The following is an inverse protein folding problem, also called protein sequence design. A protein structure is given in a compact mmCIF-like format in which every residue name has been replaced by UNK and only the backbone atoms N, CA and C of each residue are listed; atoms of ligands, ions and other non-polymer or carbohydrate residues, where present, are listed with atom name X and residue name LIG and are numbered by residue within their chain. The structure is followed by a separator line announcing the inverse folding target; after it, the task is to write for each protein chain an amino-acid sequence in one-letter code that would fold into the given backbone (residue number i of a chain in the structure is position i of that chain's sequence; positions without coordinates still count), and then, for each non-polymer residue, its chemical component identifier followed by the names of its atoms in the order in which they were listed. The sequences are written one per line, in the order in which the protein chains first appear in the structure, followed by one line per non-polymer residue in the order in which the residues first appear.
data_IF_032017768721
#
_entry.id   IF_032017768721
#
_cell.length_a   1.000
_cell.length_b   1.000
_cell.length_c   1.000
_cell.angle_alpha   90.00
_cell.angle_beta   90.00
_cell.angle_gamma   90.00
#
_symmetry.space_group_name_H-M   'P 1'
#
loop_
_entity.id
_entity.type
_entity.pdbx_description
1 polymer ?
#
# COMPACT_ATOMS: atom_id res chain seq x y z
N UNK A 1 -79.93 8.59 -35.16
CA UNK A 1 -78.93 8.09 -35.66
C UNK A 1 -77.67 7.81 -34.21
N UNK A 2 -77.15 6.85 -33.74
CA UNK A 2 -76.67 7.22 -32.33
C UNK A 2 -75.24 7.10 -32.61
N UNK A 3 -74.78 8.17 -31.93
CA UNK A 3 -73.18 8.80 -31.83
C UNK A 3 -72.63 8.30 -30.66
N UNK A 4 -71.89 7.50 -30.58
CA UNK A 4 -71.04 7.01 -29.61
C UNK A 4 -69.54 8.26 -29.15
N UNK A 5 -69.27 7.97 -27.99
CA UNK A 5 -68.38 9.14 -27.17
C UNK A 5 -67.40 8.27 -27.57
N UNK A 6 -65.70 8.73 -27.85
CA UNK A 6 -64.49 8.16 -27.72
C UNK A 6 -63.55 8.62 -26.74
N UNK A 7 -63.44 7.75 -25.71
CA UNK A 7 -62.49 9.08 -24.89
C UNK A 7 -61.12 8.83 -25.20
N UNK A 8 -60.23 9.63 -25.48
CA UNK A 8 -59.00 9.40 -25.56
C UNK A 8 -58.49 9.62 -24.45
N UNK A 9 -57.47 8.43 -24.22
CA UNK A 9 -56.82 8.00 -23.08
C UNK A 9 -55.01 8.64 -23.84
N UNK A 10 -54.91 9.77 -23.11
CA UNK A 10 -53.27 9.38 -23.09
C UNK A 10 -52.32 8.61 -22.25
N UNK A 11 -51.90 8.01 -23.71
CA UNK A 11 -50.63 7.25 -22.83
C UNK A 11 -49.44 8.42 -22.93
N UNK A 12 -48.97 8.22 -21.15
CA UNK A 12 -47.87 8.67 -21.06
C UNK A 12 -46.47 7.53 -21.19
N UNK A 13 -45.72 7.82 -22.35
CA UNK A 13 -44.68 7.05 -22.62
C UNK A 13 -43.73 7.28 -21.99
N UNK A 14 -43.39 6.92 -20.66
CA UNK A 14 -42.14 7.06 -19.76
C UNK A 14 -40.74 6.36 -20.81
N UNK A 15 -40.10 7.15 -21.33
CA UNK A 15 -38.86 6.76 -21.52
C UNK A 15 -37.70 6.48 -20.78
N UNK A 16 -37.77 5.38 -20.18
CA UNK A 16 -36.35 4.80 -19.66
C UNK A 16 -35.23 4.84 -20.48
N UNK A 17 -34.18 5.79 -19.95
CA UNK A 17 -32.82 6.14 -20.87
C UNK A 17 -32.49 5.40 -19.72
N UNK A 18 -32.24 3.88 -20.43
CA UNK A 18 -31.02 3.31 -19.96
C UNK A 18 -29.83 3.80 -20.48
N UNK A 19 -29.21 4.19 -19.70
CA UNK A 19 -27.83 4.56 -19.99
C UNK A 19 -26.72 3.55 -20.98
N UNK A 20 -27.14 3.54 -22.46
CA UNK A 20 -25.92 3.17 -23.10
C UNK A 20 -25.01 3.25 -22.46
N UNK A 21 -24.57 1.97 -21.78
CA UNK A 21 -22.85 1.80 -21.87
C UNK A 21 -22.34 1.93 -22.95
N UNK A 22 -21.36 3.22 -23.06
CA UNK A 22 -20.48 3.09 -24.26
C UNK A 22 -19.15 2.15 -23.53
N UNK A 23 -18.89 0.71 -25.00
CA UNK A 23 -18.22 0.36 -24.50
C UNK A 23 -16.92 0.58 -25.55
N UNK A 24 -15.95 1.42 -24.22
CA UNK A 24 -14.65 1.95 -24.85
C UNK A 24 -13.83 0.78 -25.38
N UNK A 25 -12.85 0.93 -26.26
CA UNK A 25 -12.07 0.02 -27.33
C UNK A 25 -10.70 0.29 -26.33
N UNK A 26 -10.31 -0.94 -25.34
CA UNK A 26 -9.00 -0.60 -24.83
C UNK A 26 -8.10 -1.48 -26.06
N UNK A 27 -6.79 -1.17 -26.09
CA UNK A 27 -5.83 -1.71 -27.05
C UNK A 27 -4.33 -1.59 -26.14
N UNK A 28 -3.85 -3.28 -26.05
CA UNK A 28 -2.44 -3.47 -25.61
C UNK A 28 -1.76 -3.18 -27.07
N UNK A 29 -0.59 -2.90 -26.72
CA UNK A 29 0.15 -3.16 -27.81
C UNK A 29 1.78 -3.38 -26.83
N UNK A 30 2.39 -4.71 -27.11
CA UNK A 30 3.67 -5.22 -26.59
C UNK A 30 5.11 -4.44 -27.39
N UNK A 31 5.71 -4.35 -26.79
CA UNK A 31 6.97 -3.67 -27.53
C UNK A 31 7.98 -5.18 -27.88
N UNK A 32 9.30 -4.83 -28.12
CA UNK A 32 9.81 -6.44 -28.50
C UNK A 32 10.35 -6.86 -27.14
N UNK A 33 10.38 -6.02 -26.17
CA UNK A 33 10.62 -6.59 -24.76
C UNK A 33 9.63 -7.40 -23.82
N UNK A 34 8.14 -7.12 -24.50
CA UNK A 34 6.82 -7.55 -24.05
C UNK A 34 6.02 -6.88 -23.46
N UNK A 35 6.77 -5.63 -22.64
CA UNK A 35 6.30 -4.26 -22.35
C UNK A 35 4.92 -3.64 -22.67
N UNK A 36 4.17 -3.95 -21.70
CA UNK A 36 2.54 -3.47 -22.53
C UNK A 36 2.59 -1.91 -22.62
N UNK A 37 1.85 -1.42 -24.01
CA UNK A 37 1.68 -0.01 -24.47
C UNK A 37 -0.08 -0.36 -23.91
N UNK A 38 -0.33 0.11 -23.04
CA UNK A 38 -2.08 0.18 -23.00
C UNK A 38 -2.80 1.66 -23.40
N UNK A 39 -3.57 1.70 -24.18
CA UNK A 39 -4.40 2.69 -25.18
C UNK A 39 -5.63 2.54 -24.64
N UNK A 40 -6.07 3.57 -24.18
CA UNK A 40 -7.68 3.95 -23.13
C UNK A 40 -7.93 5.15 -24.17
N UNK A 41 -9.51 5.83 -23.65
CA UNK A 41 -10.11 7.14 -23.80
C UNK A 41 -10.02 7.30 -22.50
N UNK A 42 -9.80 6.10 -21.30
CA UNK A 42 -10.39 6.70 -19.77
C UNK A 42 -9.61 6.17 -18.88
N UNK A 43 -9.11 6.61 -17.55
CA UNK A 43 -8.12 6.24 -16.66
C UNK A 43 -8.80 4.66 -16.24
N UNK A 44 -10.13 4.43 -16.55
CA UNK A 44 -10.39 2.69 -16.06
C UNK A 44 -10.46 2.16 -17.09
N UNK A 45 -10.37 2.45 -18.06
CA UNK A 45 -10.18 1.62 -19.44
C UNK A 45 -8.59 1.67 -19.38
N UNK A 46 -7.64 2.29 -19.17
CA UNK A 46 -6.37 1.85 -18.99
C UNK A 46 -6.07 1.11 -17.87
N UNK A 47 -6.75 1.01 -16.45
CA UNK A 47 -6.70 0.29 -15.36
C UNK A 47 -6.93 -0.95 -15.82
N UNK A 48 -8.06 -1.37 -16.77
CA UNK A 48 -8.79 -2.69 -17.08
C UNK A 48 -7.55 -2.98 -18.20
N UNK A 49 -7.04 -2.43 -18.67
CA UNK A 49 -6.02 -3.10 -19.63
C UNK A 49 -4.64 -3.55 -19.09
N UNK A 50 -4.64 -2.72 -18.40
CA UNK A 50 -3.13 -2.98 -17.24
C UNK A 50 -4.07 -4.53 -16.54
N UNK A 51 -4.93 -4.86 -16.23
CA UNK A 51 -5.30 -5.90 -15.23
C UNK A 51 -5.23 -6.81 -16.31
N UNK A 52 -5.57 -7.10 -17.58
CA UNK A 52 -5.54 -8.02 -18.54
C UNK A 52 -3.98 -8.48 -18.84
N UNK A 53 -3.23 -7.47 -19.02
CA UNK A 53 -1.85 -7.72 -19.24
C UNK A 53 -0.80 -8.45 -18.01
N UNK A 54 -1.14 -7.78 -16.94
CA UNK A 54 -0.63 -8.14 -15.98
C UNK A 54 -1.23 -9.66 -15.74
N UNK A 55 -2.48 -9.96 -15.66
CA UNK A 55 -2.86 -11.44 -15.43
C UNK A 55 -2.56 -12.23 -17.22
N UNK A 56 -1.78 -11.43 -17.83
CA UNK A 56 -1.19 -11.94 -18.88
C UNK A 56 -0.14 -12.39 -19.01
N UNK A 57 0.76 -12.45 -18.13
CA UNK A 57 2.22 -12.29 -17.80
C UNK A 57 2.20 -12.95 -16.65
N UNK A 58 1.37 -12.84 -15.41
CA UNK A 58 1.66 -13.49 -14.21
C UNK A 58 0.84 -13.54 -13.31
N UNK A 59 -0.58 -14.61 -13.72
CA UNK A 59 -1.50 -14.46 -13.19
C UNK A 59 -1.76 -14.66 -11.72
N UNK A 60 -0.59 -16.03 -11.60
CA UNK A 60 -0.68 -17.28 -10.47
C UNK A 60 -0.29 -16.11 -9.44
N UNK A 61 1.01 -15.34 -9.72
CA UNK A 61 1.69 -14.01 -9.28
C UNK A 61 0.67 -12.90 -8.13
N UNK A 62 0.18 -12.53 -9.19
CA UNK A 62 -1.23 -11.65 -8.76
C UNK A 62 -2.44 -12.18 -7.73
N UNK A 63 -2.49 -13.39 -8.02
CA UNK A 63 -3.87 -14.25 -7.14
C UNK A 63 -2.54 -14.64 -5.81
N UNK A 64 -1.46 -14.95 -5.65
CA UNK A 64 -0.80 -14.93 -4.78
C UNK A 64 -0.34 -14.01 -3.56
N UNK A 65 0.04 -12.73 -4.16
CA UNK A 65 0.07 -11.35 -3.92
C UNK A 65 -1.83 -11.10 -3.55
N UNK A 66 -2.50 -11.16 -3.16
CA UNK A 66 -3.66 -11.10 -3.20
C UNK A 66 -3.74 -11.77 -1.23
N UNK A 67 -3.72 -13.56 -2.05
CA UNK A 67 -3.59 -14.22 -0.61
C UNK A 67 -2.87 -13.77 0.46
N UNK A 68 -1.54 -13.53 -0.13
CA UNK A 68 -0.54 -13.30 0.90
C UNK A 68 -1.10 -11.58 1.56
N UNK A 69 -1.43 -10.63 1.15
CA UNK A 69 -1.97 -9.76 2.26
C UNK A 69 -3.04 -9.97 2.70
N UNK A 70 -4.32 -10.96 2.24
CA UNK A 70 -4.98 -11.90 3.28
C UNK A 70 -4.78 -12.71 4.32
N UNK A 71 -3.80 -12.76 4.51
CA UNK A 71 -2.84 -14.14 5.55
C UNK A 71 -3.82 -15.56 4.70
N UNK A 72 -3.45 -15.98 3.75
CA UNK A 72 -4.18 -17.49 3.46
C UNK A 72 -3.64 -17.96 2.75
N UNK A 73 -2.29 -17.97 2.98
CA UNK A 73 -1.37 -18.95 1.81
C UNK A 73 -1.21 -20.65 2.28
N UNK A 74 -1.35 -20.27 3.64
CA UNK A 74 -1.29 -21.46 4.18
C UNK A 74 -2.71 -22.41 3.96
N UNK A 75 -4.10 -22.10 3.42
CA UNK A 75 -5.06 -22.34 3.03
C UNK A 75 -4.59 -23.09 1.48
N UNK A 76 -3.80 -22.77 0.82
CA UNK A 76 -3.28 -23.56 -0.59
C UNK A 76 -1.68 -23.95 -0.72
N UNK A 77 -0.67 -23.49 -0.01
CA UNK A 77 0.76 -24.02 0.13
C UNK A 77 1.14 -24.47 1.52
N UNK A 78 0.06 -24.49 1.95
CA UNK A 78 0.04 -25.98 3.20
C UNK A 78 1.06 -25.26 4.46
N UNK A 79 1.50 -25.98 5.60
CA UNK A 79 1.78 -25.45 7.09
C UNK A 79 2.67 -24.40 6.98
N UNK A 80 3.69 -24.23 6.33
CA UNK A 80 4.91 -23.60 6.26
C UNK A 80 4.35 -22.25 5.93
N UNK A 81 3.71 -21.93 5.92
CA UNK A 81 2.72 -20.33 5.82
C UNK A 81 2.27 -20.31 6.60
N UNK A 82 1.58 -21.07 7.55
CA UNK A 82 1.04 -20.51 9.28
C UNK A 82 1.46 -19.36 9.53
N UNK A 83 3.02 -19.20 10.06
CA UNK A 83 3.50 -18.08 10.59
C UNK A 83 3.37 -16.77 9.77
N UNK A 84 3.34 -16.80 8.43
CA UNK A 84 3.39 -15.59 7.43
C UNK A 84 1.80 -15.21 7.54
N UNK A 85 0.63 -16.34 7.43
CA UNK A 85 -0.47 -16.03 7.44
C UNK A 85 -0.63 -15.18 8.75
N UNK A 86 -0.31 -15.99 9.97
CA UNK A 86 -1.01 -15.42 11.55
C UNK A 86 -0.31 -13.74 11.98
N UNK A 87 0.96 -13.24 11.19
CA UNK A 87 1.16 -12.07 11.29
C UNK A 87 0.38 -11.16 10.25
N UNK A 88 -0.08 -11.47 9.16
CA UNK A 88 -0.50 -10.54 8.07
C UNK A 88 -1.89 -10.86 8.70
N UNK A 89 -2.55 -11.67 10.12
CA UNK A 89 -3.91 -11.29 10.94
C UNK A 89 -3.87 -10.40 12.03
N UNK A 90 -2.50 -10.25 12.33
CA UNK A 90 -1.88 -9.11 13.32
C UNK A 90 -2.23 -7.77 13.08
N UNK A 91 -1.70 -8.01 12.06
CA UNK A 91 -1.90 -6.29 11.04
C UNK A 91 -2.97 -5.86 10.49
N UNK A 92 -3.81 -7.21 10.30
CA UNK A 92 -5.20 -6.43 9.76
C UNK A 92 -5.80 -6.24 8.69
N UNK A 93 -4.69 -6.60 7.97
CA UNK A 93 -4.74 -5.74 6.32
C UNK A 93 -5.83 -5.86 5.42
N UNK A 94 -6.31 -7.63 5.67
CA UNK A 94 -7.26 -7.71 4.71
C UNK A 94 -8.94 -6.94 5.54
N UNK A 95 -8.77 -7.03 6.40
CA UNK A 95 -9.94 -6.46 8.17
C UNK A 95 -10.41 -4.95 7.40
N UNK A 96 -9.08 -4.12 7.35
CA UNK A 96 -9.01 -2.72 7.73
C UNK A 96 -9.86 -2.45 5.72
N UNK A 97 -8.57 -3.33 5.42
CA UNK A 97 -8.92 -2.74 3.55
C UNK A 97 -10.95 -2.43 3.33
N UNK A 98 -11.29 -4.22 3.61
CA UNK A 98 -12.74 -4.47 3.34
C UNK A 98 -13.44 -3.98 4.07
N UNK A 99 -13.10 -3.23 5.05
CA UNK A 99 -14.09 -2.84 6.38
C UNK A 99 -14.13 -0.91 5.45
N UNK A 100 -12.86 -0.34 5.61
CA UNK A 100 -12.97 0.75 4.41
C UNK A 100 -13.01 1.17 3.63
N UNK A 101 -12.86 0.58 2.72
CA UNK A 101 -12.70 0.64 0.79
C UNK A 101 -14.12 1.46 0.42
N UNK A 102 -15.11 1.59 0.90
CA UNK A 102 -15.78 2.60 0.91
C UNK A 102 -15.29 4.02 0.80
N UNK A 103 -14.50 4.51 1.73
CA UNK A 103 -13.42 5.80 1.96
C UNK A 103 -12.91 5.77 0.97
N UNK A 104 -12.33 5.17 0.34
CA UNK A 104 -11.49 5.10 -0.90
C UNK A 104 -12.06 6.37 -1.96
N UNK A 105 -11.42 6.97 -2.83
CA UNK A 105 -12.35 8.17 -3.16
C UNK A 105 -12.74 7.69 -4.66
N UNK A 106 -14.08 7.85 -5.07
CA UNK A 106 -14.48 7.25 -5.94
C UNK A 106 -13.78 7.06 -7.19
N UNK A 107 -13.11 8.27 -7.63
CA UNK A 107 -11.90 7.95 -8.47
C UNK A 107 -11.11 6.66 -9.22
N UNK A 108 -10.00 6.61 -7.47
CA UNK A 108 -9.39 4.83 -7.31
C UNK A 108 -10.40 3.86 -6.92
N UNK A 109 -11.57 3.72 -6.51
CA UNK A 109 -12.62 3.03 -6.85
C UNK A 109 -12.75 2.37 -8.32
N UNK A 110 -13.00 3.47 -9.19
CA UNK A 110 -13.01 3.52 -10.52
C UNK A 110 -12.02 2.72 -11.11
N UNK A 111 -10.67 3.07 -10.77
CA UNK A 111 -9.46 2.08 -11.14
C UNK A 111 -9.25 0.91 -10.82
N UNK A 112 -9.70 0.81 -9.21
CA UNK A 112 -9.21 -0.91 -8.89
C UNK A 112 -9.99 -1.63 -9.59
N UNK A 113 -11.68 -1.41 -9.54
CA UNK A 113 -12.65 -2.40 -10.20
C UNK A 113 -12.56 -2.38 -11.35
N UNK A 114 -12.02 -1.76 -12.41
CA UNK A 114 -11.61 -1.89 -13.62
C UNK A 114 -10.54 -2.45 -13.61
N UNK A 115 -8.90 -2.31 -13.34
CA UNK A 115 -8.11 -3.08 -13.01
C UNK A 115 -8.91 -4.61 -12.38
N UNK A 116 -9.71 -4.79 -11.59
CA UNK A 116 -10.28 -6.31 -11.68
C UNK A 116 -11.14 -7.17 -12.06
N UNK A 117 -11.62 -6.12 -13.35
CA UNK A 117 -12.20 -6.72 -14.28
C UNK A 117 -11.61 -7.10 -15.77
N UNK A 118 -10.47 -6.29 -15.56
CA UNK A 118 -9.17 -6.72 -16.33
C UNK A 118 -8.70 -8.19 -16.13
N UNK A 119 -8.09 -8.53 -15.11
CA UNK A 119 -7.57 -9.63 -14.58
C UNK A 119 -8.96 -10.90 -14.62
N UNK A 120 -10.10 -10.72 -14.32
CA UNK A 120 -11.09 -11.38 -14.47
C UNK A 120 -11.53 -11.26 -15.85
N UNK A 121 -11.99 -11.05 -16.95
CA UNK A 121 -11.73 -11.01 -18.53
C UNK A 121 -10.52 -11.95 -18.61
N UNK A 122 -9.32 -11.76 -18.30
CA UNK A 122 -8.83 -12.33 -18.55
C UNK A 122 -8.52 -14.13 -18.89
N UNK A 123 -9.10 -14.45 -16.90
CA UNK A 123 -9.65 -15.38 -16.49
C UNK A 123 -10.67 -15.84 -16.84
N UNK A 124 -11.56 -15.63 -17.26
CA UNK A 124 -13.02 -15.85 -18.25
C UNK A 124 -12.27 -16.25 -19.49
N UNK A 125 -11.35 -16.24 -20.28
CA UNK A 125 -10.92 -16.26 -20.87
C UNK A 125 -10.17 -17.48 -21.28
N UNK A 126 -9.22 -17.73 -20.29
CA UNK A 126 -8.25 -18.22 -20.15
C UNK A 126 -8.16 -19.78 -18.72
N UNK A 127 -9.52 -20.28 -18.50
CA UNK A 127 -10.17 -21.14 -17.72
C UNK A 127 -8.70 -22.10 -17.30
N UNK A 128 -7.89 -22.31 -17.56
CA UNK A 128 -6.98 -23.84 -17.72
C UNK A 128 -5.94 -22.87 -17.17
N UNK A 129 -5.31 -21.90 -17.08
CA UNK A 129 -4.88 -21.21 -16.30
C UNK A 129 -4.85 -20.45 -15.31
N UNK A 130 -6.01 -20.67 -14.54
CA UNK A 130 -6.65 -20.31 -13.61
C UNK A 130 -6.58 -21.24 -12.56
N UNK A 131 -5.49 -21.06 -11.33
CA UNK A 131 -5.52 -21.88 -10.34
C UNK A 131 -7.18 -22.29 -9.43
N UNK A 132 -6.93 -23.20 -9.56
CA UNK A 132 -8.39 -24.22 -8.11
C UNK A 132 -8.09 -23.26 -7.28
N UNK A 133 -7.24 -22.77 -6.50
CA UNK A 133 -7.07 -22.23 -5.41
C UNK A 133 -7.09 -20.47 -5.42
N UNK A 134 -7.67 -19.98 -6.53
CA UNK A 134 -7.85 -18.76 -6.81
C UNK A 134 -8.57 -17.79 -5.95
N UNK A 135 -8.35 -16.66 -5.57
CA UNK A 135 -9.14 -16.13 -4.31
C UNK A 135 -10.65 -15.96 -5.55
N UNK A 136 -11.57 -15.28 -4.55
CA UNK A 136 -12.60 -14.62 -5.49
C UNK A 136 -11.83 -13.22 -5.64
N UNK A 137 -12.44 -12.55 -7.02
CA UNK A 137 -11.10 -11.11 -7.24
C UNK A 137 -12.02 -10.48 -6.20
N UNK A 138 -11.96 -9.45 -5.70
CA UNK A 138 -12.36 -8.59 -4.76
C UNK A 138 -11.79 -7.02 -3.90
N UNK A 139 -12.56 -5.85 -4.97
CA UNK A 139 -11.43 -4.97 -5.19
C UNK A 139 -10.98 -3.84 -3.83
N UNK A 140 -11.10 -4.84 -2.93
CA UNK A 140 -10.46 -4.29 -1.29
C UNK A 140 -9.16 -4.73 -1.43
N UNK A 141 -9.16 -6.04 -2.21
CA UNK A 141 -7.95 -7.46 -2.05
C UNK A 141 -6.30 -6.06 -2.44
N UNK A 142 -6.87 -5.07 -3.87
CA UNK A 142 -5.89 -4.31 -3.80
C UNK A 142 -5.03 -2.93 -3.09
N UNK A 143 -6.27 -2.89 -1.99
CA UNK A 143 -6.17 -1.93 -1.36
C UNK A 143 -5.08 -3.02 0.17
N UNK A 144 -5.81 -3.72 0.65
CA UNK A 144 -5.14 -4.89 1.30
C UNK A 144 -3.31 -5.17 0.79
N UNK A 145 -3.43 -5.66 -0.11
CA UNK A 145 -1.77 -5.97 -0.70
C UNK A 145 -1.12 -4.47 -0.97
N UNK A 146 -2.03 -2.95 -1.17
CA UNK A 146 -1.20 -1.46 -0.58
C UNK A 146 -0.56 -1.26 0.57
N UNK A 147 -1.30 -1.38 1.78
CA UNK A 147 -0.92 -1.65 2.81
C UNK A 147 -0.17 -3.06 3.36
N UNK A 148 0.40 -4.46 2.96
CA UNK A 148 0.78 -4.82 3.00
C UNK A 148 2.33 -4.18 2.75
N UNK A 149 2.47 -3.66 0.99
CA UNK A 149 3.89 -3.64 0.88
C UNK A 149 4.15 -1.90 1.77
N UNK A 150 3.60 -1.53 2.27
CA UNK A 150 3.90 0.00 3.24
C UNK A 150 4.62 -0.70 4.21
N UNK A 151 3.76 -1.95 4.91
CA UNK A 151 3.82 -2.00 6.38
C UNK A 151 5.25 -2.87 6.53
N UNK A 152 6.05 -3.62 5.63
CA UNK A 152 7.18 -3.94 6.33
C UNK A 152 8.21 -2.85 6.82
N UNK A 153 8.56 -1.52 6.44
CA UNK A 153 9.48 -0.76 6.75
C UNK A 153 9.02 -0.39 8.41
N UNK A 154 7.68 0.37 9.03
CA UNK A 154 7.40 0.73 9.98
C UNK A 154 7.40 -0.25 11.00
N UNK A 155 7.05 -2.02 10.73
CA UNK A 155 7.55 -3.13 11.24
C UNK A 155 8.92 -2.99 11.65
N UNK A 156 9.71 -2.83 10.92
CA UNK A 156 11.10 -2.98 11.02
C UNK A 156 11.71 -1.81 11.97
N UNK A 157 10.95 -0.34 12.09
CA UNK A 157 11.66 0.33 12.56
C UNK A 157 10.85 0.09 14.08
N UNK A 158 9.75 -0.48 14.76
CA UNK A 158 9.60 -0.99 15.70
C UNK A 158 10.48 -2.26 15.82
N UNK A 159 10.95 -3.01 14.81
CA UNK A 159 11.87 -4.30 15.21
C UNK A 159 13.11 -4.24 16.22
N UNK A 160 13.54 -2.30 14.95
CA UNK A 160 14.60 -2.41 16.52
C UNK A 160 14.80 -1.94 17.77
N UNK A 161 13.62 -1.11 17.82
CA UNK A 161 13.21 -1.36 19.34
C UNK A 161 13.43 -2.30 20.08
N UNK A 162 12.50 -3.40 19.45
CA UNK A 162 12.47 -4.88 20.12
C UNK A 162 13.99 -5.75 20.29
N UNK A 163 14.88 -5.16 19.92
CA UNK A 163 16.25 -5.50 19.65
C UNK A 163 16.78 -4.95 20.32
N UNK A 164 16.71 -3.62 20.43
CA UNK A 164 17.51 -3.14 21.56
C UNK A 164 17.33 -3.51 23.38
N UNK A 165 15.25 -3.90 23.01
CA UNK A 165 14.92 -3.94 24.34
C UNK A 165 15.52 -5.83 24.31
N UNK A 166 16.46 -6.66 23.77
CA UNK A 166 17.19 -7.71 23.42
C UNK A 166 16.11 -8.77 23.10
N UNK A 167 14.64 -8.54 22.19
CA UNK A 167 14.14 -9.60 21.98
C UNK A 167 14.61 -9.21 20.28
N UNK A 168 14.86 -10.43 19.77
CA UNK A 168 15.25 -10.68 18.11
C UNK A 168 13.56 -11.02 17.53
N UNK A 169 13.38 -10.05 16.73
CA UNK A 169 12.30 -9.99 15.97
C UNK A 169 12.39 -11.18 15.08
N UNK A 170 11.10 -11.07 14.16
CA UNK A 170 11.70 -11.98 13.08
C UNK A 170 12.33 -11.19 12.16
N UNK A 171 13.04 -12.07 11.13
CA UNK A 171 13.98 -11.17 9.89
C UNK A 171 12.95 -10.57 9.01
N UNK A 172 13.52 -8.98 8.53
CA UNK A 172 12.49 -8.36 7.69
C UNK A 172 13.52 -8.67 6.40
N UNK A 173 12.89 -8.74 4.78
CA UNK A 173 14.04 -8.56 3.86
C UNK A 173 15.12 -6.90 3.69
N UNK A 174 15.85 -6.99 3.02
CA UNK A 174 16.47 -6.21 3.18
C UNK A 174 16.03 -5.27 1.83
N UNK A 175 15.78 -3.98 2.11
CA UNK A 175 15.20 -3.23 0.99
C UNK A 175 16.96 -1.50 0.58
N UNK A 176 17.09 -1.75 -0.23
CA UNK A 176 17.89 -0.91 -0.99
C UNK A 176 17.17 -0.36 -2.07
N UNK A 177 17.96 1.12 -2.60
CA UNK A 177 17.76 1.57 -3.89
C UNK A 177 18.63 3.07 -4.47
N UNK A 178 18.99 3.70 -5.03
CA UNK A 178 19.48 4.90 -5.85
C UNK A 178 18.41 5.54 -6.67
N UNK A 179 18.22 6.83 -6.23
CA UNK A 179 17.81 7.86 -7.51
C UNK A 179 18.74 9.37 -7.36
N UNK A 180 18.76 10.36 -8.01
CA UNK A 180 19.34 11.29 -8.79
C UNK A 180 18.10 12.01 -9.18
N UNK A 181 18.06 13.01 -8.55
CA UNK A 181 17.73 14.27 -9.85
C UNK A 181 19.09 15.27 -10.29
N UNK A 182 18.92 16.18 -11.25
CA UNK A 182 19.71 16.67 -12.09
C UNK A 182 19.21 18.07 -13.04
N UNK A 183 19.38 19.35 -12.35
CA UNK A 183 18.77 20.06 -13.01
C UNK A 183 18.69 20.47 -14.03
N UNK A 184 18.38 21.18 -14.98
CA UNK A 184 18.49 21.80 -16.31
C UNK A 184 19.69 22.53 -16.60
N UNK A 185 20.48 23.15 -15.75
CA UNK A 185 21.69 23.86 -15.19
C UNK A 185 22.58 23.43 -15.55
N UNK A 186 22.22 21.95 -14.96
CA UNK A 186 23.57 20.72 -14.68
C UNK A 186 23.35 19.93 -16.05
N UNK A 187 22.70 19.74 -16.67
CA UNK A 187 22.74 19.22 -18.22
C UNK A 187 22.90 19.56 -19.66
N UNK A 188 23.25 19.04 -20.24
CA UNK A 188 24.51 19.69 -21.63
C UNK A 188 22.96 19.94 -22.58
N UNK A 189 21.79 19.47 -22.15
CA UNK A 189 20.53 19.09 -22.75
C UNK A 189 19.24 20.06 -22.60
N UNK A 190 20.46 20.91 -20.80
CA UNK A 190 19.35 22.12 -20.88
C UNK A 190 17.88 21.64 -19.92
N UNK A 191 17.96 20.11 -19.74
CA UNK A 191 16.40 19.60 -19.31
C UNK A 191 16.87 18.99 -17.96
N UNK A 192 15.90 19.04 -16.77
CA UNK A 192 15.64 17.65 -15.58
C UNK A 192 16.62 16.14 -16.31
N UNK A 193 17.10 15.33 -15.70
CA UNK A 193 17.48 14.10 -15.45
C UNK A 193 17.06 13.07 -14.08
N UNK A 194 16.20 12.04 -14.51
CA UNK A 194 15.97 11.68 -13.60
C UNK A 194 16.65 10.17 -13.21
N UNK A 195 16.84 9.64 -12.23
CA UNK A 195 17.47 8.00 -12.57
C UNK A 195 16.58 7.11 -11.08
N UNK A 196 15.93 6.24 -11.88
CA UNK A 196 15.33 5.77 -10.80
C UNK A 196 15.91 4.23 -10.63
N UNK A 197 16.26 3.95 -9.67
CA UNK A 197 17.11 2.18 -9.63
C UNK A 197 16.91 1.26 -8.07
N UNK A 198 15.67 1.30 -7.87
CA UNK A 198 15.36 0.17 -6.45
C UNK A 198 15.86 -1.20 -6.77
N UNK A 199 16.60 -1.44 -5.92
CA UNK A 199 17.05 -2.70 -4.75
C UNK A 199 16.48 -3.44 -4.17
N UNK A 200 15.46 -4.14 -5.16
CA UNK A 200 14.35 -5.14 -4.16
C UNK A 200 14.93 -7.15 -4.29
N UNK A 201 13.98 -7.58 -3.89
CA UNK A 201 14.05 -8.94 -4.33
C UNK A 201 13.95 -9.16 -5.57
N UNK A 202 14.22 -10.24 -6.28
CA UNK A 202 14.04 -10.76 -7.63
C UNK A 202 13.02 -11.42 -7.44
N UNK A 203 12.31 -11.88 -6.38
CA UNK A 203 11.44 -13.12 -6.09
C UNK A 203 10.43 -12.23 -5.45
N UNK A 204 9.39 -12.42 -5.54
CA UNK A 204 7.80 -12.36 -4.32
C UNK A 204 7.30 -11.08 -4.86
N UNK A 205 6.83 -10.74 -3.76
CA UNK A 205 5.77 -9.16 -4.21
C UNK A 205 6.40 -8.08 -4.78
N UNK A 206 7.84 -7.48 -4.40
CA UNK A 206 8.26 -6.17 -5.12
C UNK A 206 9.43 -6.50 -6.29
N UNK A 207 9.06 -7.74 -6.75
CA UNK A 207 9.21 -7.87 -8.53
C UNK A 207 8.32 -6.98 -9.42
N UNK A 208 8.86 -6.02 -10.19
CA UNK A 208 7.88 -5.13 -10.22
C UNK A 208 7.58 -5.44 -11.88
N UNK A 209 6.40 -4.83 -12.07
CA UNK A 209 6.17 -4.62 -13.34
C UNK A 209 5.80 -3.67 -13.97
N UNK A 210 7.04 -3.68 -15.33
CA UNK A 210 6.82 -2.21 -16.30
C UNK A 210 5.70 -2.52 -16.97
N UNK A 211 5.25 -1.15 -17.56
CA UNK A 211 4.05 -1.06 -17.84
C UNK A 211 4.04 0.63 -18.61
N UNK A 212 3.37 1.05 -19.76
CA UNK A 212 2.92 2.22 -20.29
C UNK A 212 1.67 2.41 -20.58
N UNK A 213 0.57 3.33 -20.14
CA UNK A 213 -0.46 3.86 -19.87
C UNK A 213 -0.80 5.13 -20.74
N UNK A 214 -1.88 5.17 -21.63
CA UNK A 214 -1.86 6.42 -22.90
C UNK A 214 -3.40 6.40 -22.41
N UNK A 215 -3.64 6.87 -21.21
CA UNK A 215 -5.48 7.11 -20.69
C UNK A 215 -5.33 8.76 -20.83
N UNK A 216 -6.57 9.26 -20.04
CA UNK A 216 -6.95 10.24 -19.81
C UNK A 216 -6.11 11.13 -19.14
N UNK A 217 -5.99 10.34 -18.05
CA UNK A 217 -5.47 11.04 -16.40
C UNK A 217 -4.41 10.13 -16.56
N UNK A 218 -4.07 9.03 -16.54
CA UNK A 218 -3.39 7.88 -16.37
C UNK A 218 -2.38 7.48 -17.59
N UNK A 219 -1.41 8.34 -18.18
CA UNK A 219 -0.59 9.01 -18.75
C UNK A 219 1.00 8.48 -18.07
N UNK A 220 1.21 7.47 -17.62
CA UNK A 220 2.26 6.80 -17.19
C UNK A 220 3.37 6.26 -18.01
N UNK A 221 4.14 6.00 -17.39
CA UNK A 221 5.83 5.15 -17.73
C UNK A 221 6.44 5.07 -16.88
N UNK A 222 6.70 3.60 -16.36
CA UNK A 222 7.37 2.98 -15.48
C UNK A 222 6.92 2.06 -14.60
N UNK A 223 7.02 1.17 -13.36
CA UNK A 223 6.31 0.03 -12.78
C UNK A 223 5.91 0.24 -11.56
N UNK A 224 5.13 -0.77 -11.58
CA UNK A 224 4.15 -0.93 -10.28
C UNK A 224 4.37 -2.27 -9.84
N UNK A 225 3.78 -2.02 -8.49
CA UNK A 225 3.67 -3.69 -8.23
C UNK A 225 2.77 -4.39 -8.89
N UNK A 226 3.12 -5.74 -8.75
CA UNK A 226 1.93 -6.71 -9.35
C UNK A 226 0.43 -7.00 -8.56
N UNK A 227 -0.51 -6.96 -9.07
CA UNK A 227 -1.54 -6.75 -8.30
C UNK A 227 -2.09 -5.15 -7.88
N UNK A 228 -1.29 -4.29 -8.55
CA UNK A 228 -1.66 -2.88 -8.05
C UNK A 228 -1.99 -2.41 -9.70
N UNK A 229 -2.93 -1.46 -9.66
CA UNK A 229 -3.91 -0.68 -10.92
C UNK A 229 -2.64 0.58 -11.51
N UNK A 230 -2.03 0.87 -10.44
CA UNK A 230 -0.98 2.70 -10.67
C UNK A 230 0.47 2.13 -10.99
N UNK A 231 1.59 2.78 -11.67
CA UNK A 231 2.64 2.96 -11.74
C UNK A 231 2.93 3.70 -10.18
N UNK A 232 4.18 3.04 -9.21
CA UNK A 232 4.50 3.95 -8.19
C UNK A 232 5.57 4.42 -8.24
N UNK A 233 6.42 4.23 -9.49
CA UNK A 233 7.51 4.59 -9.72
C UNK A 233 8.18 4.93 -11.22
N UNK A 234 8.43 5.95 -11.46
CA UNK A 234 8.32 6.21 -13.16
C UNK A 234 8.17 8.17 -13.46
N UNK A 235 7.45 8.27 -14.54
CA UNK A 235 6.93 9.39 -14.84
C UNK A 235 5.54 9.39 -15.27
N UNK A 236 5.12 10.82 -15.65
CA UNK A 236 4.23 11.12 -16.56
C UNK A 236 4.52 12.49 -17.66
N UNK A 237 3.68 12.52 -18.34
CA UNK A 237 4.39 13.79 -19.05
C UNK A 237 5.04 15.54 -18.55
N UNK A 238 4.48 15.21 -17.15
CA UNK A 238 5.13 16.65 -16.47
C UNK A 238 5.75 16.02 -15.13
N UNK A 239 6.26 15.14 -14.54
CA UNK A 239 6.96 14.99 -13.76
C UNK A 239 7.60 13.23 -13.68
N UNK A 240 8.71 13.16 -12.88
CA UNK A 240 9.30 11.99 -13.12
C UNK A 240 8.97 11.75 -11.07
N UNK A 241 8.35 10.71 -10.43
CA UNK A 241 8.76 10.04 -9.20
C UNK A 241 9.67 9.09 -8.90
N UNK A 242 10.86 9.02 -8.26
CA UNK A 242 11.51 8.29 -7.65
C UNK A 242 11.59 7.87 -6.19
N UNK A 243 11.82 7.05 -5.59
CA UNK A 243 11.72 6.10 -4.23
C UNK A 243 13.21 5.83 -3.80
N UNK A 244 13.71 5.91 -2.22
CA UNK A 244 14.32 5.21 -1.88
C UNK A 244 13.92 4.79 -0.78
N UNK A 245 14.85 3.44 0.44
CA UNK A 245 14.10 3.68 1.53
C UNK A 245 15.15 4.33 2.41
N UNK A 246 14.18 4.85 3.11
CA UNK A 246 14.15 6.48 4.31
C UNK A 246 14.81 6.34 5.35
N UNK A 247 14.50 5.28 5.81
CA UNK A 247 13.61 5.31 7.11
C UNK A 247 13.09 6.10 8.02
N UNK A 248 12.61 6.20 9.10
CA UNK A 248 11.98 7.65 9.18
C UNK A 248 11.65 8.01 10.88
N UNK A 249 12.31 6.55 11.97
CA UNK A 249 11.69 6.80 12.94
C UNK A 249 9.96 6.35 13.39
N UNK A 250 9.31 5.79 12.47
CA UNK A 250 7.72 5.76 11.95
C UNK A 250 6.94 5.47 12.67
N UNK A 251 7.50 4.33 13.55
CA UNK A 251 6.98 3.42 14.63
C UNK A 251 7.60 3.38 15.93
N UNK A 252 7.11 2.46 17.18
CA UNK A 252 7.51 2.54 18.09
C UNK A 252 7.49 0.99 18.78
N UNK A 253 8.00 0.05 19.21
CA UNK A 253 7.43 -0.50 20.63
C UNK A 253 7.15 -0.11 21.79
N UNK A 254 6.42 -0.31 22.54
CA UNK A 254 5.62 0.14 23.68
C UNK A 254 6.15 -1.37 24.35
N UNK A 255 6.69 -1.24 25.72
CA UNK A 255 6.86 -2.35 26.85
C UNK A 255 6.06 -2.26 27.86
N UNK A 256 5.06 -2.84 27.66
CA UNK A 256 3.48 -3.31 28.34
C UNK A 256 4.40 -3.96 29.89
N UNK A 257 3.65 -3.36 30.81
CA UNK A 257 3.84 -4.05 32.58
C UNK A 257 2.93 -5.17 32.36
N UNK A 258 2.42 -6.55 32.50
CA UNK A 258 1.86 -7.39 32.96
C UNK A 258 1.41 -7.75 33.93
N UNK A 259 0.01 -8.09 33.94
CA UNK A 259 -0.59 -8.58 35.63
C UNK A 259 -0.13 -9.54 36.31
N UNK A 260 0.45 -9.69 37.13
CA UNK A 260 0.97 -11.09 37.22
C UNK A 260 -0.11 -12.39 37.85
N UNK A 261 -1.52 -11.79 38.09
CA UNK A 261 -2.20 -12.58 38.68
C UNK A 261 -3.23 -12.86 37.41
N UNK A 262 -2.75 -11.69 36.65
CA UNK A 262 -4.11 -12.02 35.03
C UNK A 262 -3.26 -11.49 33.88
N UNK A 263 -2.93 -12.49 33.25
CA UNK A 263 -1.65 -11.91 31.91
C UNK A 263 -2.12 -11.48 30.70
N UNK A 264 -3.85 -11.24 30.79
CA UNK A 264 -4.80 -10.56 30.01
C UNK A 264 -4.93 -9.32 30.42
N UNK A 265 -4.26 -8.57 31.79
CA UNK A 265 -3.86 -7.20 31.78
C UNK A 265 -2.77 -6.64 31.44
N UNK A 266 -2.93 -5.23 31.44
CA UNK A 266 -1.58 -4.67 31.47
C UNK A 266 -2.06 -3.17 32.36
N UNK A 267 -0.64 -2.95 33.15
CA UNK A 267 -0.66 -1.55 33.49
C UNK A 267 -0.62 -0.22 33.05
N UNK A 268 -1.67 0.77 33.64
CA UNK A 268 -1.77 1.85 33.06
C UNK A 268 -1.69 2.93 34.08
N UNK A 269 -0.50 3.73 34.46
CA UNK A 269 -0.73 4.74 35.39
C UNK A 269 -0.76 4.04 36.59
N UNK A 270 -0.75 3.19 37.08
CA UNK A 270 -1.37 2.08 38.17
C UNK A 270 -2.43 1.52 38.39
N UNK A 271 -3.39 1.50 37.08
CA UNK A 271 -4.38 0.71 36.97
C UNK A 271 -4.24 -0.69 36.22
N UNK A 272 -4.93 -1.88 36.62
CA UNK A 272 -4.98 -2.38 35.35
C UNK A 272 -6.07 -2.47 34.90
N UNK A 273 -5.53 -2.75 33.32
CA UNK A 273 -6.17 -2.70 32.44
C UNK A 273 -6.65 -4.01 31.45
N UNK A 274 -7.38 -4.15 30.69
CA UNK A 274 -7.60 -5.60 29.99
C UNK A 274 -7.29 -5.42 28.59
N UNK A 275 -6.55 -6.50 28.03
CA UNK A 275 -6.11 -6.64 26.88
C UNK A 275 -7.25 -6.67 26.29
N UNK A 276 -7.71 -6.02 24.86
CA UNK A 276 -8.06 -6.90 23.59
C UNK A 276 -8.01 -8.09 23.10
N UNK A 277 -8.62 -9.15 23.48
CA UNK A 277 -8.42 -10.32 22.71
C UNK A 277 -9.30 -10.67 21.39
N UNK A 278 -8.33 -10.43 20.27
CA UNK A 278 -9.40 -11.23 19.25
C UNK A 278 -8.93 -12.59 18.92
N UNK A 279 -9.71 -13.42 18.74
CA UNK A 279 -9.51 -14.57 18.33
C UNK A 279 -10.01 -14.79 16.60
N UNK A 280 -9.44 -15.49 16.34
CA UNK A 280 -9.21 -16.06 15.05
C UNK A 280 -8.86 -17.29 14.60
N UNK A 281 -9.20 -17.69 13.52
CA UNK A 281 -9.19 -19.54 13.22
C UNK A 281 -8.35 -19.46 11.78
N UNK A 282 -7.35 -19.60 11.72
CA UNK A 282 -6.22 -19.90 10.36
C UNK A 282 -6.08 -21.26 9.91
N UNK A 283 -6.78 -21.54 8.58
CA UNK A 283 -6.73 -22.75 8.00
C UNK A 283 -5.70 -22.95 7.15
N UNK A 284 -5.70 -23.91 7.52
CA UNK A 284 -4.04 -24.81 6.56
C UNK A 284 -4.17 -25.88 6.20
N UNK A 285 -3.72 -26.26 5.19
CA UNK A 285 -4.01 -26.90 4.22
C UNK A 285 -2.72 -27.99 4.43
N UNK A 286 -3.41 -30.11 4.85
CA UNK A 286 -2.30 -30.81 4.79
C UNK A 286 -1.69 -31.55 3.41
N UNK A 287 -0.79 -32.25 3.64
CA UNK A 287 -0.30 -32.92 2.47
C UNK A 287 -1.23 -33.70 1.73
N UNK A 288 -2.45 -34.30 2.70
CA UNK A 288 -3.27 -35.72 2.13
C UNK A 288 -4.42 -34.39 1.55
N UNK A 289 -4.76 -33.08 1.46
CA UNK A 289 -5.71 -32.34 1.09
C UNK A 289 -6.49 -31.77 1.82
N UNK A 290 -6.85 -32.74 2.77
CA UNK A 290 -7.24 -31.90 4.22
C UNK A 290 -7.15 -30.64 4.54
N UNK A 291 -7.79 -30.53 5.95
CA UNK A 291 -7.78 -28.80 6.66
C UNK A 291 -7.31 -28.79 8.31
N UNK A 292 -6.18 -27.88 8.54
CA UNK A 292 -6.38 -28.06 10.02
C UNK A 292 -6.52 -26.70 10.42
N UNK A 293 -7.76 -26.43 10.93
CA UNK A 293 -8.30 -24.96 11.73
C UNK A 293 -7.85 -25.01 12.91
N UNK A 294 -6.41 -24.01 12.48
CA UNK A 294 -5.98 -23.50 13.70
C UNK A 294 -6.59 -22.00 14.73
N UNK A 295 -7.08 -22.79 15.83
CA UNK A 295 -7.67 -21.36 16.72
C UNK A 295 -6.22 -20.36 16.78
N UNK A 296 -6.41 -19.01 17.01
CA UNK A 296 -5.53 -17.94 17.40
C UNK A 296 -6.05 -17.32 18.42
N UNK A 297 -5.01 -16.63 19.23
CA UNK A 297 -5.47 -15.53 19.88
C UNK A 297 -4.12 -14.52 19.75
N UNK A 298 -5.15 -12.84 19.19
CA UNK A 298 -4.43 -11.86 19.19
C UNK A 298 -4.48 -11.00 20.30
N UNK A 299 -3.65 -10.74 20.75
CA UNK A 299 -4.10 -9.67 22.07
C UNK A 299 -3.08 -8.37 22.02
N UNK A 300 -4.22 -7.14 22.11
CA UNK A 300 -4.10 -6.02 21.75
C UNK A 300 -4.17 -5.00 22.97
N UNK A 301 -2.77 -4.15 23.31
CA UNK A 301 -3.09 -3.54 23.89
C UNK A 301 -3.78 -1.79 23.63
N UNK A 302 -3.44 -0.35 24.53
CA UNK A 302 -4.07 0.72 23.49
C UNK A 302 -2.92 1.57 22.66
N UNK A 303 -2.00 0.67 22.40
CA UNK A 303 -0.97 1.08 21.52
C UNK A 303 -0.53 0.28 20.36
N UNK A 304 -1.53 -0.90 19.85
CA UNK A 304 -1.34 -1.74 19.31
C UNK A 304 -1.00 -3.25 19.75
N UNK A 305 -0.86 -4.17 18.38
CA UNK A 305 -0.96 -5.87 19.19
C UNK A 305 0.04 -6.37 19.91
N UNK A 306 0.13 -7.36 20.79
CA UNK A 306 1.24 -7.77 21.29
C UNK A 306 2.30 -8.35 20.41
N UNK A 307 3.19 -8.33 20.12
CA UNK A 307 4.29 -8.81 19.34
C UNK A 307 5.20 -9.90 19.81
N UNK A 308 5.59 -9.60 20.91
CA UNK A 308 6.44 -10.36 21.74
C UNK A 308 6.03 -10.48 23.42
N UNK A 309 6.59 -11.29 24.40
CA UNK A 309 6.35 -11.19 25.78
C UNK A 309 7.81 -11.93 26.20
N UNK A 310 8.23 -11.44 27.19
CA UNK A 310 9.33 -11.70 27.60
C UNK A 310 9.66 -11.02 29.41
N UNK A 311 9.85 -11.60 30.12
CA UNK A 311 10.53 -11.67 31.77
C UNK A 311 8.79 -10.59 32.45
N UNK A 312 7.87 -11.53 32.14
CA UNK A 312 6.58 -10.80 32.37
C UNK A 312 6.08 -9.23 32.15
N UNK A 313 6.46 -9.19 30.65
CA UNK A 313 5.80 -7.80 30.02
C UNK A 313 5.52 -8.34 28.82
N UNK A 314 4.63 -7.62 28.11
CA UNK A 314 4.38 -7.75 26.99
C UNK A 314 4.71 -6.57 25.86
N UNK A 315 5.17 -6.98 24.60
CA UNK A 315 5.73 -5.68 23.86
C UNK A 315 4.87 -5.77 22.94
N UNK A 316 4.29 -4.30 23.22
CA UNK A 316 2.94 -3.91 21.77
C UNK A 316 3.73 -3.16 20.52
N UNK A 317 3.33 -3.30 19.08
CA UNK A 317 3.78 -2.54 18.07
C UNK A 317 3.05 -1.04 17.99
N UNK A 318 3.00 0.13 18.08
CA UNK A 318 2.76 1.23 17.40
C UNK A 318 3.00 1.63 16.06
N UNK A 319 1.93 1.38 14.95
CA UNK A 319 2.17 1.53 13.76
C UNK A 319 1.00 3.03 13.13
N UNK A 320 1.54 4.31 13.03
CA UNK A 320 0.45 4.79 12.41
C UNK A 320 -0.34 4.60 11.34
N UNK A 321 -0.06 3.44 10.52
CA UNK A 321 -0.78 3.12 9.44
C UNK A 321 -1.91 1.91 9.58
N UNK A 322 -2.08 1.51 11.18
CA UNK A 322 -2.81 0.58 11.69
C UNK A 322 -4.07 0.80 10.64
N UNK A 323 -4.80 1.99 10.82
CA UNK A 323 -6.30 2.22 10.21
C UNK A 323 -6.14 2.78 9.19
N UNK A 324 -5.28 3.11 8.53
CA UNK A 324 -5.10 3.90 7.05
C UNK A 324 -4.86 3.27 5.69
N UNK A 325 -6.12 4.06 4.50
CA UNK A 325 -5.88 3.52 3.86
C UNK A 325 -5.86 4.19 2.64
N UNK A 326 -4.95 5.55 2.90
CA UNK A 326 -4.79 6.75 2.10
C UNK A 326 -4.00 6.33 0.74
N UNK A 327 -2.81 5.81 0.98
CA UNK A 327 -1.91 5.45 0.02
C UNK A 327 -2.31 5.13 -1.46
N UNK A 328 -3.38 4.64 -1.74
CA UNK A 328 -3.67 4.81 -3.23
C UNK A 328 -4.28 5.70 -3.63
N UNK A 329 -4.84 6.21 -2.76
CA UNK A 329 -5.55 7.76 -3.65
C UNK A 329 -4.40 9.05 -3.35
N UNK A 330 -2.96 9.02 -2.51
CA UNK A 330 -1.96 9.37 -2.38
C UNK A 330 -1.18 9.14 -3.80
N UNK A 331 -0.80 8.10 -3.82
CA UNK A 331 -0.15 7.68 -5.07
C UNK A 331 -1.00 7.69 -6.34
N UNK A 332 -2.11 7.59 -6.48
CA UNK A 332 -2.94 8.23 -7.87
C UNK A 332 -2.42 9.52 -7.96
N UNK A 333 -2.87 10.30 -7.36
CA UNK A 333 -2.82 12.19 -7.06
C UNK A 333 -1.16 12.43 -7.15
N UNK A 334 0.00 11.56 -6.40
CA UNK A 334 1.46 12.18 -6.77
C UNK A 334 1.49 11.83 -8.28
N UNK A 335 1.14 9.99 -9.01
CA UNK A 335 1.80 10.45 -10.02
C UNK A 335 0.67 10.94 -11.27
N UNK A 336 -0.17 11.60 -10.77
CA UNK A 336 -1.27 11.99 -11.93
C UNK A 336 -0.86 13.79 -12.26
N UNK A 337 -0.13 14.40 -10.91
CA UNK A 337 0.35 15.76 -10.61
C UNK A 337 0.73 16.06 -12.32
N UNK A 338 0.87 17.33 -12.06
CA UNK A 338 1.19 18.36 -13.57
C UNK A 338 2.43 19.21 -13.04
N UNK A 339 2.75 19.47 -11.77
CA UNK A 339 3.51 20.06 -10.99
C UNK A 339 3.91 20.16 -9.67
N UNK A 340 5.06 20.85 -9.74
CA UNK A 340 5.39 20.45 -8.55
C UNK A 340 4.79 20.70 -7.04
N UNK A 341 3.64 21.71 -7.32
CA UNK A 341 2.91 22.43 -6.12
C UNK A 341 1.38 21.41 -5.93
N UNK A 342 1.68 20.52 -7.18
CA UNK A 342 0.36 18.99 -7.07
C UNK A 342 1.10 17.91 -6.82
N UNK A 343 2.17 17.55 -7.16
CA UNK A 343 3.02 17.04 -6.25
C UNK A 343 3.29 16.48 -4.35
N UNK A 344 3.20 17.76 -4.37
CA UNK A 344 3.66 17.90 -2.64
C UNK A 344 2.27 18.22 -2.13
N UNK A 345 1.26 18.59 -2.58
CA UNK A 345 -0.29 18.81 -2.27
C UNK A 345 0.06 17.26 -2.20
N UNK A 346 0.02 16.34 -3.03
CA UNK A 346 -0.60 14.79 -2.85
C UNK A 346 0.54 14.23 -1.61
N UNK A 347 1.97 14.46 -1.95
CA UNK A 347 2.92 14.09 -0.78
C UNK A 347 2.44 14.62 0.94
N UNK A 348 1.58 15.68 1.12
CA UNK A 348 1.45 16.20 2.32
C UNK A 348 0.09 15.12 2.82
N UNK A 349 -0.31 14.19 1.78
CA UNK A 349 -1.55 13.22 2.50
C UNK A 349 -0.63 11.67 3.89
N UNK A 350 0.91 11.95 3.58
CA UNK A 350 1.70 11.08 4.65
C UNK A 350 1.25 9.47 4.55
N UNK A 351 0.68 9.07 3.67
CA UNK A 351 -0.05 7.75 3.07
C UNK A 351 1.30 6.84 2.93
N UNK A 352 2.39 7.40 2.45
CA UNK A 352 3.64 6.24 2.00
C UNK A 352 4.46 6.33 3.18
N UNK A 353 5.03 5.02 3.44
CA UNK A 353 5.97 5.11 4.55
C UNK A 353 7.01 5.99 4.71
N UNK A 354 8.30 5.37 5.38
CA UNK A 354 9.44 6.13 5.77
C UNK A 354 9.92 5.94 4.63
N UNK A 355 9.85 6.52 3.58
CA UNK A 355 10.85 6.92 2.38
C UNK A 355 11.25 7.90 2.06
N UNK A 356 12.34 8.08 1.19
CA UNK A 356 13.00 8.95 0.39
C UNK A 356 11.68 9.37 -0.85
N UNK A 357 11.33 10.38 -1.27
CA UNK A 357 10.89 11.01 -2.28
C UNK A 357 11.71 11.43 -3.03
N UNK A 358 12.07 11.51 -4.33
CA UNK A 358 12.33 12.33 -5.21
C UNK A 358 11.74 12.99 -6.28
N UNK A 359 11.15 14.05 -6.57
CA UNK A 359 10.21 14.43 -7.76
C UNK A 359 11.13 15.45 -8.56
N UNK A 360 11.31 15.26 -9.99
CA UNK A 360 11.62 15.97 -10.73
C UNK A 360 10.57 16.41 -11.85
N UNK A 361 10.54 17.72 -12.33
CA UNK A 361 8.99 18.60 -12.89
C UNK A 361 10.07 18.68 -14.67
N UNK A 362 9.17 18.62 -15.55
CA UNK A 362 9.66 19.26 -16.78
C UNK A 362 9.76 20.93 -17.11
N UNK A 363 9.57 21.63 -16.13
CA UNK A 363 9.66 23.39 -15.93
C UNK A 363 11.05 23.05 -15.19
N UNK A 364 11.68 22.10 -15.07
CA UNK A 364 13.21 22.22 -14.06
C UNK A 364 13.36 21.89 -13.19
N UNK A 365 12.12 22.10 -12.00
CA UNK A 365 12.40 21.76 -10.46
C UNK A 365 12.26 20.35 -10.18
N UNK A 366 13.25 20.74 -9.09
CA UNK A 366 14.02 19.20 -8.19
C UNK A 366 13.70 19.40 -7.02
N UNK A 367 13.05 18.31 -6.48
CA UNK A 367 12.55 18.12 -4.87
C UNK A 367 12.78 16.81 -4.36
N UNK A 368 12.99 17.00 -3.02
CA UNK A 368 13.30 15.82 -2.11
C UNK A 368 12.51 16.32 -0.77
N UNK A 369 11.65 14.71 -0.60
CA UNK A 369 11.17 14.65 0.59
C UNK A 369 11.17 13.24 1.34
N UNK A 370 11.91 13.54 2.40
CA UNK A 370 11.69 12.35 3.53
C UNK A 370 10.26 12.07 4.06
N UNK A 371 9.52 11.09 3.69
CA UNK A 371 8.64 11.47 3.65
C UNK A 371 7.97 10.20 4.74
N UNK A 372 6.76 10.03 5.68
CA UNK A 372 6.16 9.04 6.35
C UNK A 372 5.49 9.91 7.53
N UNK A 373 4.62 9.25 8.64
CA UNK A 373 4.10 9.50 9.49
C UNK A 373 4.84 9.18 11.03
N UNK A 374 5.69 10.41 11.04
CA UNK A 374 6.45 10.62 12.34
C UNK A 374 6.01 10.77 13.36
N UNK A 375 5.57 9.78 14.48
CA UNK A 375 4.84 10.30 15.52
C UNK A 375 5.92 11.10 16.63
N UNK A 376 4.93 12.40 16.78
CA UNK A 376 5.24 13.48 17.72
C UNK A 376 5.92 12.37 19.40
N UNK A 377 6.95 12.36 19.86
CA UNK A 377 6.88 12.11 20.97
C UNK A 377 6.98 12.88 21.77
N UNK A 378 6.91 12.78 23.24
CA UNK A 378 7.05 14.03 24.39
C UNK A 378 8.14 14.39 25.03
N UNK A 379 8.58 15.12 25.42
CA UNK A 379 10.06 15.54 25.93
C UNK A 379 10.54 13.92 26.41
N UNK A 380 11.92 13.86 26.39
CA UNK A 380 12.79 12.74 27.54
C UNK A 380 12.17 11.64 27.28
N UNK A 381 10.71 11.24 26.30
CA UNK A 381 11.06 9.67 25.58
C UNK A 381 12.11 9.46 24.74
N UNK A 382 12.64 8.77 25.09
CA UNK A 382 14.15 7.59 24.09
C UNK A 382 13.15 6.36 23.30
N UNK A 383 13.24 6.97 22.14
CA UNK A 383 12.68 5.89 21.01
C UNK A 383 13.39 4.92 20.35
N UNK A 384 14.98 5.43 20.72
CA UNK A 384 15.87 4.17 19.93
C UNK A 384 15.94 2.41 21.16
N UNK A 385 14.62 2.59 21.66
CA UNK A 385 14.45 1.21 22.79
C UNK A 385 13.01 1.01 23.17
N UNK A 386 12.09 0.49 23.50
CA UNK A 386 10.82 0.11 23.93
C UNK A 386 10.63 1.08 25.16
N UNK A 387 9.79 1.81 24.51
CA UNK A 387 8.96 2.89 25.14
C UNK A 387 8.07 2.40 26.48
N UNK A 388 8.27 3.02 27.54
CA UNK A 388 7.47 2.31 28.91
C UNK A 388 6.18 2.49 28.62
N UNK A 389 5.05 1.73 28.28
CA UNK A 389 3.91 1.74 27.90
C UNK A 389 3.00 1.49 29.29
N UNK A 390 3.33 1.44 30.61
CA UNK A 390 2.74 1.27 31.62
C UNK A 390 2.40 3.14 32.14
N UNK A 391 2.85 3.76 30.98
CA UNK A 391 2.94 5.62 31.64
C UNK A 391 2.17 6.20 30.33
N UNK A 392 1.09 6.63 30.66
CA UNK A 392 0.50 7.05 29.94
C UNK A 392 1.50 9.18 29.30
N UNK A 393 1.62 9.48 30.15
CA UNK A 393 2.52 10.44 29.71
C UNK A 393 3.62 10.28 28.66
N UNK A 394 4.35 8.64 28.07
CA UNK A 394 4.89 8.56 26.70
C UNK A 394 4.14 8.01 25.69
N UNK A 395 2.89 8.40 25.56
CA UNK A 395 1.92 8.20 24.43
C UNK A 395 2.49 9.09 23.39
N UNK A 396 1.94 8.51 22.28
CA UNK A 396 2.47 10.01 20.83
C UNK A 396 1.58 10.91 21.31
N UNK A 397 1.21 12.46 21.04
CA UNK A 397 0.79 13.32 21.27
C UNK A 397 0.15 13.38 19.77
N UNK A 398 0.47 13.38 18.23
CA UNK A 398 0.45 13.21 17.33
C UNK A 398 1.31 12.96 16.24
N UNK A 399 0.79 13.59 15.46
CA UNK A 399 2.16 12.69 13.95
C UNK A 399 2.51 14.37 13.43
N UNK A 400 3.68 14.53 13.12
CA UNK A 400 4.51 15.97 12.64
C UNK A 400 3.45 15.98 11.27
N UNK A 401 3.25 16.96 10.75
CA UNK A 401 2.80 17.54 9.54
C UNK A 401 4.03 17.21 8.80
N UNK A 402 3.43 17.89 6.99
CA UNK A 402 4.29 17.47 6.06
C UNK A 402 5.55 18.90 5.96
N UNK A 403 5.27 19.97 6.72
CA UNK A 403 5.94 20.97 7.30
C UNK A 403 7.62 20.45 8.18
N UNK A 404 7.17 19.88 9.22
CA UNK A 404 8.02 18.98 10.11
C UNK A 404 9.04 18.47 9.59
N UNK A 405 9.06 17.74 8.35
CA UNK A 405 9.98 16.69 7.68
C UNK A 405 10.52 16.92 7.34
N UNK A 406 11.95 16.22 6.90
CA UNK A 406 13.12 16.83 5.56
C UNK A 406 12.84 16.69 4.26
N UNK A 407 12.89 18.32 3.68
CA UNK A 407 12.81 18.35 2.35
C UNK A 407 13.74 19.45 1.63
N UNK A 408 13.84 19.15 1.06
CA UNK A 408 14.86 20.41 -0.20
C UNK A 408 14.63 20.37 -1.19
N UNK A 409 14.27 21.69 -1.99
CA UNK A 409 13.88 21.78 -2.90
C UNK A 409 14.60 22.62 -4.16
N UNK A 410 15.00 22.84 -5.33
CA UNK A 410 16.23 23.31 -5.76
C UNK A 410 17.08 24.11 -5.13
N UNK A 411 17.91 23.14 -4.86
CA UNK A 411 19.36 23.33 -4.06
C UNK A 411 20.56 23.95 -4.88
N UNK A 412 21.22 25.18 -4.25
CA UNK A 412 22.22 25.65 -5.53
C UNK A 412 23.09 24.94 -6.56
N UNK A 413 23.24 23.64 -5.99
CA UNK A 413 24.41 23.33 -6.71
C UNK A 413 23.73 21.93 -7.67
N UNK A 414 22.26 22.30 -7.54
CA UNK A 414 21.43 21.90 -8.95
C UNK A 414 21.46 20.19 -9.41
N UNK A 415 21.68 19.95 -8.12
CA UNK A 415 21.12 17.92 -8.10
C UNK A 415 21.17 18.04 -6.86
N UNK A 416 20.27 16.45 -6.73
CA UNK A 416 20.19 15.94 -5.07
C UNK A 416 20.36 14.28 -5.58
N UNK A 417 21.17 13.48 -4.80
CA UNK A 417 20.86 12.50 -4.74
C UNK A 417 20.72 11.71 -3.72
N UNK A 418 19.94 10.21 -3.66
CA UNK A 418 19.49 9.38 -2.15
C UNK A 418 20.09 8.30 -2.51
N UNK A 419 21.29 7.28 -1.95
CA UNK A 419 21.07 5.85 -1.81
C UNK A 419 21.30 4.85 -0.65
N UNK A 420 20.01 5.41 0.12
CA UNK A 420 19.59 5.17 1.22
C UNK A 420 20.33 5.32 3.01
N UNK A 421 20.84 6.70 2.05
CA UNK A 421 21.81 7.73 3.70
C UNK A 421 20.87 8.47 4.11
N UNK A 422 20.87 8.27 5.66
CA UNK A 422 20.46 9.90 6.57
C UNK A 422 20.67 11.11 5.77
N UNK A 423 19.80 11.94 5.64
CA UNK A 423 20.07 12.64 4.85
C UNK A 423 20.53 13.94 5.54
N UNK A 424 21.58 13.28 6.82
CA UNK A 424 21.84 14.71 8.05
C UNK A 424 23.39 14.41 7.55
N UNK A 425 23.50 13.52 6.68
CA UNK A 425 24.93 12.98 6.79
C UNK A 425 26.07 13.46 5.87
#
# INVERSE_FOLDING_TARGET
MKWTHRIALFGLLIFFLIPNAFSEEVRIVRDHYGIPHIFADTDEGAAYGLGYAQAEDRLEQILQNYRTAEGTLSEVLGPDYFQHDYRQRVWRHREIAKKKYPEISAKCRGIIEAFQKGIQKYMDGHPDEVPVWAPKLEPWQVVALSRLVIWGWPEGDAGEDLKAGGIQPDPIEYHGSNEWLIAPEKSAAGVPIALIDPHLSWYGIFRFYEARFYGDTLNLSGVCILGSPIISLGQNEYISVAMTTGSGDTADTFEEKVNPDNPLQYEVDGEWKDMTVRKDVIRVRKEDGSFDDKEVEIHETRHGPVVATKDGKAYAMAIPYMEDISLTDQTYQMMTAKNLDEAKAALSHLGLMGQNVMVGTVDGDIYYQRTGKVPIRPDGVDPSKPIPGNVSKNDWVGIHPMEDLVQCENPPQGYMQNCNVSPFG
#
